data_IF_937111827505
#
_entry.id   IF_937111827505
#
_cell.length_a   1.000
_cell.length_b   1.000
_cell.length_c   1.000
_cell.angle_alpha   90.00
_cell.angle_beta   90.00
_cell.angle_gamma   90.00
#
_symmetry.space_group_name_H-M   'P 1'
#
loop_
_entity.id
_entity.type
_entity.pdbx_description
1 polymer ?
#
# COMPACT_ATOMS: atom_id res chain seq x y z
N UNK A 1 6.31 16.42 -17.87
CA UNK A 1 4.87 16.07 -17.27
C UNK A 1 4.53 14.66 -17.25
N UNK A 2 4.95 13.52 -16.48
CA UNK A 2 5.58 12.04 -16.34
C UNK A 2 4.09 11.66 -15.39
N UNK A 3 3.22 11.77 -15.83
CA UNK A 3 1.90 10.38 -15.42
C UNK A 3 1.51 9.60 -15.85
N UNK A 4 0.45 8.99 -15.05
CA UNK A 4 -0.07 7.57 -15.33
C UNK A 4 -0.71 7.57 -16.38
N UNK A 5 -1.13 7.63 -17.50
CA UNK A 5 -2.71 7.09 -18.48
C UNK A 5 -3.07 5.78 -17.97
N UNK A 6 -4.55 5.59 -17.81
CA UNK A 6 -5.22 4.22 -17.96
C UNK A 6 -6.29 4.44 -18.70
N UNK A 7 -6.14 4.06 -19.86
CA UNK A 7 -7.65 4.03 -20.44
C UNK A 7 -8.03 2.14 -20.35
N UNK A 8 -9.42 2.51 -19.95
CA UNK A 8 -10.47 1.14 -20.03
C UNK A 8 -11.90 1.52 -20.60
N UNK A 9 -12.69 0.31 -20.86
CA UNK A 9 -14.02 0.56 -21.14
C UNK A 9 -14.86 -0.01 -19.84
N UNK A 10 -15.95 0.98 -19.56
CA UNK A 10 -17.13 0.76 -18.40
C UNK A 10 -18.07 1.17 -19.30
N UNK A 11 -19.18 0.16 -18.83
CA UNK A 11 -20.67 0.22 -19.30
C UNK A 11 -20.79 0.84 -21.03
N UNK A 12 -19.65 0.26 -21.64
CA UNK A 12 -19.63 0.45 -23.48
C UNK A 12 -19.23 2.12 -23.46
N UNK A 13 -18.57 2.43 -22.18
CA UNK A 13 -17.71 4.23 -22.51
C UNK A 13 -16.45 3.79 -22.33
N UNK A 14 -15.73 4.73 -23.25
CA UNK A 14 -14.08 4.50 -22.98
C UNK A 14 -14.12 5.93 -22.23
N UNK A 15 -13.06 5.34 -20.89
CA UNK A 15 -12.80 6.19 -19.82
C UNK A 15 -11.14 6.34 -20.01
N UNK A 16 -10.74 7.34 -20.21
CA UNK A 16 -9.26 7.51 -19.58
C UNK A 16 -9.21 8.06 -18.48
N UNK A 17 -8.37 7.62 -16.91
CA UNK A 17 -7.98 8.07 -16.18
C UNK A 17 -6.61 8.75 -15.74
N UNK A 18 -6.34 10.21 -15.68
CA UNK A 18 -4.98 10.48 -15.64
C UNK A 18 -4.67 10.56 -14.63
N UNK A 19 -3.49 9.96 -14.15
CA UNK A 19 -3.02 10.35 -13.06
C UNK A 19 -1.85 10.93 -12.44
N UNK A 20 -1.79 12.51 -12.35
CA UNK A 20 -0.26 13.35 -11.84
C UNK A 20 0.30 12.91 -10.90
N UNK A 21 2.00 12.80 -11.02
CA UNK A 21 2.55 12.47 -10.55
C UNK A 21 2.81 13.50 -9.67
N UNK A 22 2.62 14.55 -9.05
CA UNK A 22 2.24 15.42 -8.18
C UNK A 22 3.33 15.78 -7.33
N UNK A 23 3.70 14.48 -6.89
CA UNK A 23 4.69 14.49 -5.65
C UNK A 23 5.46 13.01 -6.00
N UNK A 24 6.80 12.43 -6.15
CA UNK A 24 7.40 11.35 -5.62
C UNK A 24 6.88 10.67 -4.64
N UNK A 25 6.14 9.40 -5.04
CA UNK A 25 6.01 8.34 -4.09
C UNK A 25 7.08 8.02 -3.26
N UNK A 26 6.88 7.84 -2.08
CA UNK A 26 8.05 7.61 -1.30
C UNK A 26 8.12 6.31 -1.55
N UNK A 27 9.57 5.84 -1.80
CA UNK A 27 9.78 4.89 -2.35
C UNK A 27 10.16 3.58 -1.67
N UNK A 28 10.46 4.29 -0.52
CA UNK A 28 10.89 3.62 1.20
C UNK A 28 9.67 3.26 2.01
N UNK A 29 9.62 2.62 2.26
CA UNK A 29 8.79 2.13 3.55
C UNK A 29 9.82 1.79 4.61
N UNK A 30 9.49 2.87 5.71
CA UNK A 30 10.64 2.50 6.92
C UNK A 30 9.56 1.60 8.09
N UNK A 31 9.81 0.30 8.43
CA UNK A 31 9.44 -0.40 9.24
C UNK A 31 9.79 -0.20 10.81
N UNK A 32 9.92 0.56 11.71
CA UNK A 32 10.29 0.47 12.97
C UNK A 32 10.20 -0.30 13.53
N UNK A 33 10.76 -1.71 13.94
CA UNK A 33 10.20 -2.79 14.59
C UNK A 33 10.59 -2.16 16.17
N UNK A 34 9.55 -2.72 17.04
CA UNK A 34 9.86 -2.35 18.13
C UNK A 34 11.08 -3.25 18.56
N UNK A 35 11.69 -2.54 19.88
CA UNK A 35 13.18 -3.32 20.49
C UNK A 35 12.62 -4.31 21.48
N UNK A 36 11.24 -4.72 21.41
CA UNK A 36 10.80 -5.78 22.50
C UNK A 36 10.93 -7.14 20.98
N UNK A 37 11.43 -7.89 21.91
CA UNK A 37 10.99 -9.92 20.85
C UNK A 37 9.72 -9.87 20.32
N UNK A 38 9.60 -10.35 19.47
CA UNK A 38 8.43 -10.51 19.03
C UNK A 38 7.72 -11.52 20.13
N UNK A 39 6.80 -11.16 20.63
CA UNK A 39 5.66 -11.82 21.70
C UNK A 39 5.41 -13.11 20.83
N UNK A 40 5.33 -14.09 21.45
CA UNK A 40 4.59 -15.75 20.71
C UNK A 40 3.07 -15.44 21.94
N UNK A 41 2.41 -16.12 20.94
CA UNK A 41 0.96 -16.09 21.19
C UNK A 41 0.63 -17.23 21.00
N UNK A 42 -0.40 -18.15 21.86
CA UNK A 42 -1.02 -19.53 21.60
C UNK A 42 -2.96 -19.57 20.73
N UNK A 43 -3.13 -20.29 20.27
CA UNK A 43 -3.92 -20.45 19.66
C UNK A 43 -5.10 -19.76 19.30
N UNK A 44 -5.45 -19.38 20.77
CA UNK A 44 -6.03 -18.07 21.30
C UNK A 44 -6.10 -16.78 21.87
N UNK A 45 -4.93 -16.39 21.34
CA UNK A 45 -4.13 -15.10 21.09
C UNK A 45 -3.70 -14.29 22.33
N UNK A 46 -3.52 -15.72 23.55
CA UNK A 46 -3.41 -14.98 24.55
C UNK A 46 -1.50 -15.13 24.54
N UNK A 47 -0.47 -13.98 25.48
CA UNK A 47 0.89 -13.80 25.30
C UNK A 47 1.26 -15.09 25.93
N UNK A 48 2.43 -16.06 25.44
CA UNK A 48 3.42 -16.87 26.09
C UNK A 48 4.23 -16.07 27.38
N UNK A 49 4.74 -16.04 28.34
CA UNK A 49 5.38 -15.86 29.31
C UNK A 49 6.99 -15.65 28.64
#
# INVERSE_FOLDING_TARGET
>A
MAGRLVTGIAHGLRLTAVTEVTQPLPTDLQFQLPDRPAALFDANGARLP
#
